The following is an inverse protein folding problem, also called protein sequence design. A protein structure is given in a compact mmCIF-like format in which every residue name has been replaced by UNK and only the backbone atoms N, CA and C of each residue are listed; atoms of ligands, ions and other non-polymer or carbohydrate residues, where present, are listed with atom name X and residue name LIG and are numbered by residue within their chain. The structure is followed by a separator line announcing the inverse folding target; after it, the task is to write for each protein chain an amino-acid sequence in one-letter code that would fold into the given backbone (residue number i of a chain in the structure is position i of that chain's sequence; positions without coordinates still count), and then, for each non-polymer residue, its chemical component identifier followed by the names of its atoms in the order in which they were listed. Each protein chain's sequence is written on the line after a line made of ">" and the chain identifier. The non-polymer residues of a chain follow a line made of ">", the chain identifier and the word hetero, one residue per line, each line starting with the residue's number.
data_IF_906050960773
#
_entry.id   IF_906050960773
#
_cell.length_a   1.000
_cell.length_b   1.000
_cell.length_c   1.000
_cell.angle_alpha   90.00
_cell.angle_beta   90.00
_cell.angle_gamma   90.00
#
_symmetry.space_group_name_H-M   'P 1'
#
loop_
_entity.id
_entity.type
_entity.pdbx_description
1 polymer ?
#
# COMPACT_ATOMS: atom_id res chain seq x y z
N UNK A 1 -0.47 -19.03 23.23
CA UNK A 1 0.06 -17.38 22.29
C UNK A 1 -1.66 -16.79 22.90
N UNK A 2 -1.59 -15.64 23.25
CA UNK A 2 -2.58 -14.53 23.72
C UNK A 2 -3.32 -14.47 22.57
N UNK A 3 -4.90 -14.54 22.50
CA UNK A 3 -5.76 -14.03 21.32
C UNK A 3 -5.36 -12.78 20.63
N UNK A 4 -5.06 -11.67 21.88
CA UNK A 4 -4.50 -10.40 21.21
C UNK A 4 -3.32 -10.44 20.68
N UNK A 5 -1.72 -11.61 20.65
CA UNK A 5 -0.99 -11.42 19.90
C UNK A 5 -1.20 -11.78 18.64
N UNK A 6 -1.99 -13.09 18.53
CA UNK A 6 -2.50 -13.42 17.37
C UNK A 6 -3.18 -12.69 16.44
N UNK A 7 -4.31 -11.49 16.80
CA UNK A 7 -5.11 -10.96 16.10
C UNK A 7 -3.40 -9.57 15.45
N UNK A 8 -3.16 -9.28 16.67
CA UNK A 8 -1.92 -7.98 15.62
C UNK A 8 -1.26 -8.89 15.10
N UNK A 9 -0.72 -9.97 15.17
CA UNK A 9 0.34 -10.48 13.85
C UNK A 9 -0.80 -10.72 12.61
N UNK A 10 -1.89 -11.12 12.63
CA UNK A 10 -2.77 -11.17 11.93
C UNK A 10 -2.65 -10.19 10.88
N UNK A 11 -3.21 -8.61 11.79
CA UNK A 11 -3.52 -7.65 10.89
C UNK A 11 -1.89 -7.12 10.29
N UNK A 12 -0.74 -7.31 11.00
CA UNK A 12 0.68 -7.41 10.54
C UNK A 12 1.00 -8.17 9.22
N UNK A 13 0.42 -9.19 9.07
CA UNK A 13 0.54 -10.19 7.81
C UNK A 13 -0.56 -9.52 6.95
N UNK A 14 -2.33 -8.83 6.94
CA UNK A 14 -2.52 -8.32 6.07
C UNK A 14 -2.11 -6.98 5.25
N UNK A 15 -1.12 -6.47 6.43
CA UNK A 15 -0.35 -4.83 6.04
C UNK A 15 0.67 -5.53 4.86
N UNK A 16 1.62 -6.69 5.32
CA UNK A 16 2.41 -7.09 4.70
C UNK A 16 1.90 -8.16 3.16
N UNK A 17 1.02 -8.26 2.91
CA UNK A 17 0.43 -8.55 2.16
C UNK A 17 0.23 -7.49 1.24
N UNK A 18 -1.15 -6.54 1.49
CA UNK A 18 -0.98 -5.45 0.60
C UNK A 18 0.04 -4.38 0.25
N UNK A 19 1.39 -4.41 1.30
CA UNK A 19 2.39 -4.28 1.06
C UNK A 19 2.72 -4.81 -0.51
N UNK A 20 2.78 -6.02 -0.03
CA UNK A 20 3.28 -6.85 -1.36
C UNK A 20 2.57 -7.03 -2.79
N UNK A 21 1.25 -6.92 -2.98
CA UNK A 21 0.10 -6.49 -3.91
C UNK A 21 0.77 -4.84 -4.23
N UNK A 22 1.03 -4.27 -3.52
CA UNK A 22 1.28 -2.89 -3.60
C UNK A 22 2.43 -2.66 -5.07
N UNK A 23 3.32 -3.69 -4.17
CA UNK A 23 4.88 -4.15 -5.38
C UNK A 23 4.37 -4.64 -6.58
N UNK A 24 3.54 -5.75 -6.43
CA UNK A 24 3.34 -6.18 -7.77
C UNK A 24 2.88 -5.26 -8.64
N UNK A 25 1.73 -4.98 -8.27
CA UNK A 25 1.28 -3.56 -9.16
C UNK A 25 1.93 -2.72 -9.91
N UNK A 26 2.34 -1.91 -9.01
CA UNK A 26 3.44 -1.11 -9.41
C UNK A 26 4.34 -1.30 -10.55
N UNK A 27 5.18 -2.89 -10.80
CA UNK A 27 5.82 -3.89 -11.12
C UNK A 27 5.17 -4.15 -12.61
N UNK A 28 3.73 -4.68 -12.68
CA UNK A 28 3.15 -4.82 -13.49
C UNK A 28 2.66 -3.21 -14.40
N UNK A 29 2.53 -2.14 -13.77
CA UNK A 29 2.10 -1.29 -14.70
C UNK A 29 3.48 -0.76 -15.32
N UNK A 30 4.89 -0.65 -14.30
CA UNK A 30 6.13 -0.56 -15.34
C UNK A 30 6.14 -1.38 -16.54
N UNK A 31 5.89 -2.34 -16.41
CA UNK A 31 6.20 -3.62 -17.31
C UNK A 31 5.32 -3.05 -18.49
N UNK A 32 4.07 -2.83 -18.39
CA UNK A 32 2.97 -2.40 -19.31
C UNK A 32 3.17 -1.03 -19.58
N UNK A 33 3.62 -0.02 -19.09
CA UNK A 33 4.49 1.37 -19.49
C UNK A 33 5.65 0.98 -20.75
N UNK A 34 6.43 -0.17 -20.19
CA UNK A 34 7.91 -0.17 -21.22
C UNK A 34 7.32 -0.75 -22.50
N UNK A 35 6.47 -1.78 -22.40
CA UNK A 35 5.89 -1.87 -23.22
C UNK A 35 4.92 -1.61 -24.42
N UNK A 36 4.04 -0.23 -24.06
CA UNK A 36 3.49 0.43 -24.29
C UNK A 36 4.60 1.34 -25.11
N UNK A 37 5.47 2.06 -24.68
CA UNK A 37 6.74 2.31 -24.87
C UNK A 37 7.18 2.00 -26.19
N UNK A 38 7.48 0.91 -26.08
CA UNK A 38 8.35 0.33 -27.35
C UNK A 38 7.24 0.40 -28.57
N UNK A 39 5.97 -0.46 -28.18
CA UNK A 39 5.31 -0.06 -29.17
C UNK A 39 4.64 0.95 -29.72
N UNK A 40 4.88 2.16 -28.80
CA UNK A 40 5.11 3.35 -29.51
C UNK A 40 5.76 3.86 -30.45
N UNK A 41 6.89 3.58 -30.12
CA UNK A 41 8.48 4.44 -30.79
C UNK A 41 8.51 3.52 -31.94
N UNK A 42 7.84 2.26 -31.96
CA UNK A 42 7.63 1.25 -33.70
C UNK A 42 6.77 1.75 -34.22
N UNK A 43 5.47 2.27 -33.84
CA UNK A 43 4.58 3.23 -34.67
C UNK A 43 5.22 4.74 -34.97
N UNK A 44 5.65 5.37 -34.61
CA UNK A 44 6.98 6.39 -35.03
C UNK A 44 7.63 6.09 -35.98
N UNK A 45 8.46 5.10 -35.46
CA UNK A 45 9.07 4.50 -37.01
C UNK A 45 8.57 4.47 -37.99
N UNK A 46 7.40 3.77 -38.17
CA UNK A 46 6.61 2.92 -39.34
C UNK A 46 5.85 4.58 -39.80
N UNK A 47 5.44 5.37 -39.46
CA UNK A 47 4.97 6.58 -39.53
C UNK A 47 5.33 8.09 -39.59
N UNK A 48 7.02 7.97 -39.96
CA UNK A 48 7.78 9.38 -39.67
C UNK A 48 6.99 10.99 -39.67
N UNK A 49 5.88 10.68 -40.82
CA UNK A 49 5.92 12.16 -41.06
C UNK A 49 4.45 12.17 -40.57
N UNK A 50 4.32 11.42 -39.75
CA UNK A 50 2.89 11.55 -38.50
C UNK A 50 3.26 12.08 -37.60
N UNK A 51 2.80 13.39 -37.01
CA UNK A 51 3.01 14.02 -35.95
C UNK A 51 1.70 13.61 -34.79
N UNK A 52 2.31 12.49 -34.16
CA UNK A 52 0.98 11.72 -33.29
C UNK A 52 0.46 12.72 -32.23
N UNK A 53 1.57 14.02 -31.89
CA UNK A 53 1.10 14.96 -31.15
C UNK A 53 1.21 14.59 -29.43
N UNK A 54 1.45 13.60 -29.08
CA UNK A 54 1.23 12.62 -27.90
C UNK A 54 2.55 12.29 -27.71
N UNK A 55 3.06 12.94 -26.44
CA UNK A 55 4.74 12.94 -25.97
C UNK A 55 4.43 11.42 -25.10
N UNK A 56 5.60 11.13 -25.58
CA UNK A 56 6.10 9.60 -25.23
C UNK A 56 5.49 9.37 -23.60
N UNK A 57 4.81 8.04 -23.29
CA UNK A 57 4.60 7.50 -21.39
C UNK A 57 5.50 7.79 -21.18
N UNK A 58 5.54 7.96 -20.00
CA UNK A 58 6.52 8.55 -19.41
C UNK A 58 6.62 7.21 -18.19
N UNK A 59 7.49 6.05 -18.06
CA UNK A 59 8.08 5.21 -17.32
C UNK A 59 7.19 5.03 -15.68
N UNK A 60 7.48 5.87 -15.41
CA UNK A 60 7.39 6.46 -13.94
C UNK A 60 7.38 8.16 -13.63
N UNK A 61 5.65 8.01 -14.31
CA UNK A 61 5.33 9.31 -13.55
C UNK A 61 5.12 9.64 -12.15
N UNK A 62 4.54 11.23 -11.64
CA UNK A 62 4.40 11.32 -10.68
C UNK A 62 3.36 10.40 -9.60
N UNK A 63 2.52 9.43 -10.35
CA UNK A 63 1.41 8.25 -10.13
C UNK A 63 2.64 7.35 -9.23
N UNK A 64 3.84 7.18 -9.58
CA UNK A 64 4.27 6.03 -8.93
C UNK A 64 5.22 6.45 -7.50
N UNK A 65 5.34 7.71 -7.11
CA UNK A 65 6.03 8.61 -5.96
C UNK A 65 4.67 8.10 -4.47
N UNK A 66 3.47 8.05 -5.16
CA UNK A 66 2.35 7.77 -3.53
C UNK A 66 2.25 6.71 -3.36
N UNK A 67 2.41 5.16 -4.28
CA UNK A 67 2.60 3.77 -3.97
C UNK A 67 3.53 3.19 -2.93
N UNK A 68 5.05 4.00 -3.61
CA UNK A 68 6.41 4.06 -2.60
C UNK A 68 6.24 4.41 -1.39
N UNK A 69 5.82 5.71 -1.53
CA UNK A 69 5.44 6.51 0.07
C UNK A 69 4.41 5.34 0.85
N UNK A 70 3.66 4.98 0.10
CA UNK A 70 2.62 4.08 1.11
C UNK A 70 3.50 2.68 1.47
N UNK A 71 4.14 1.79 0.78
CA UNK A 71 4.81 0.64 0.89
C UNK A 71 5.96 1.32 2.07
N UNK A 72 6.78 2.26 2.07
CA UNK A 72 7.74 2.73 3.13
C UNK A 72 6.51 3.23 4.50
N UNK A 73 5.45 3.57 4.51
CA UNK A 73 4.28 4.28 5.39
C UNK A 73 4.11 2.60 6.45
N UNK A 74 3.82 1.66 5.22
CA UNK A 74 3.46 0.39 5.75
C UNK A 74 4.74 -0.53 6.77
N UNK A 75 5.76 0.07 6.04
CA UNK A 75 7.18 -0.89 6.82
C UNK A 75 6.98 0.16 8.34
N UNK A 76 7.33 0.90 8.46
CA UNK A 76 7.31 1.81 9.53
C UNK A 76 5.93 1.69 10.62
N UNK A 77 4.62 1.29 9.81
CA UNK A 77 3.72 0.81 11.21
C UNK A 77 4.13 -0.66 11.38
N UNK A 78 4.10 -1.46 10.60
CA UNK A 78 4.51 -2.78 10.94
C UNK A 78 5.60 -3.00 12.16
N UNK A 79 6.73 -2.07 11.86
CA UNK A 79 7.56 -2.27 12.65
C UNK A 79 7.68 -1.50 13.87
N UNK A 80 5.96 -0.47 14.54
CA UNK A 80 6.03 0.34 15.13
C UNK A 80 4.64 -0.38 15.70
N UNK A 81 3.66 -1.14 15.32
CA UNK A 81 2.83 -1.82 16.07
C UNK A 81 3.09 -3.27 16.32
N UNK A 82 4.37 -3.63 16.24
CA UNK A 82 5.15 -4.90 17.00
C UNK A 82 5.66 -4.57 18.77
N UNK A 83 6.28 -2.80 18.49
CA UNK A 83 6.32 -2.28 19.89
C UNK A 83 5.10 -1.63 20.05
N UNK A 84 3.86 -2.23 20.10
CA UNK A 84 2.63 -1.27 20.48
C UNK A 84 2.46 -0.44 20.75
N UNK A 85 3.03 0.39 19.50
CA UNK A 85 2.60 2.25 19.68
C UNK A 85 1.37 2.44 19.34
N UNK A 86 0.43 3.63 20.20
CA UNK A 86 -0.82 3.83 19.99
C UNK A 86 -0.75 4.42 18.46
N UNK A 87 0.30 5.28 17.80
CA UNK A 87 0.15 6.04 16.70
C UNK A 87 0.30 4.79 15.54
N UNK A 88 1.22 3.90 15.76
CA UNK A 88 0.83 2.80 15.06
C UNK A 88 -0.32 1.81 14.12
N UNK A 89 -1.22 2.21 15.40
CA UNK A 89 -2.29 1.99 15.29
C UNK A 89 -3.25 2.31 14.48
N UNK A 90 -3.21 4.04 14.25
CA UNK A 90 -4.12 4.58 14.03
C UNK A 90 -3.79 5.01 12.57
N UNK A 91 -1.84 4.79 12.11
CA UNK A 91 -1.65 4.75 11.14
C UNK A 91 -2.19 3.57 10.11
N UNK A 92 -1.83 2.56 10.78
CA UNK A 92 -2.51 1.12 10.15
C UNK A 92 -3.81 1.24 9.83
N UNK A 93 -5.00 1.78 10.60
CA UNK A 93 -6.58 1.72 10.20
C UNK A 93 -6.38 2.92 9.09
N UNK A 94 -5.52 3.97 8.99
CA UNK A 94 -5.97 4.84 7.49
C UNK A 94 -5.12 4.41 6.72
N UNK A 95 -3.93 3.51 6.55
CA UNK A 95 -3.50 2.38 5.24
C UNK A 95 -4.71 1.74 4.51
N UNK A 96 -5.10 1.26 5.69
CA UNK A 96 -6.43 -0.14 5.05
C UNK A 96 -7.62 0.29 4.68
N UNK A 97 -8.11 1.75 4.93
CA UNK A 97 -8.71 2.97 4.38
C UNK A 97 -8.51 3.11 3.22
N UNK A 98 -7.40 4.07 2.93
CA UNK A 98 -6.87 4.11 1.94
C UNK A 98 -6.68 3.21 0.69
N UNK A 99 -6.43 1.85 1.01
CA UNK A 99 -6.30 0.63 0.17
C UNK A 99 -7.94 -0.05 0.30
N UNK A 100 -8.90 0.38 0.58
CA UNK A 100 -10.73 0.31 0.46
C UNK A 100 -11.01 -0.07 -1.37
N UNK A 101 -10.51 0.74 -1.59
CA UNK A 101 -10.69 1.32 -3.53
C UNK A 101 -10.39 0.53 -4.28
N UNK A 102 -9.27 -0.26 -3.86
CA UNK A 102 -8.41 -1.13 -4.34
C UNK A 102 -8.74 -2.50 -4.55
N UNK A 103 -7.93 -3.26 -5.53
CA UNK A 103 -8.26 -4.99 -5.54
C UNK A 103 -7.50 -5.59 -4.38
N UNK A 104 -7.28 -5.10 -3.32
CA UNK A 104 -6.69 -5.29 -1.85
C UNK A 104 -7.96 -5.22 -1.05
N UNK A 105 -8.71 -4.79 -1.09
CA UNK A 105 -10.31 -4.30 -0.04
C UNK A 105 -10.21 -6.00 0.77
N UNK A 106 -10.03 -7.17 0.75
CA UNK A 106 -10.00 -8.54 1.44
C UNK A 106 -9.33 -8.38 2.36
N UNK A 107 -8.06 -8.01 1.85
CA UNK A 107 -7.07 -8.13 3.03
C UNK A 107 -6.72 -6.83 3.93
N UNK A 108 -7.77 -5.81 3.52
CA UNK A 108 -7.68 -4.60 4.22
C UNK A 108 -9.04 -4.61 5.01
N UNK A 109 -9.66 -5.25 5.17
CA UNK A 109 -11.21 -5.22 5.62
C UNK A 109 -11.05 -6.22 6.78
N UNK A 110 -10.24 -7.60 6.60
CA UNK A 110 -10.43 -8.80 7.23
C UNK A 110 -9.22 -7.68 8.74
N UNK A 111 -7.87 -7.27 7.85
CA UNK A 111 -6.60 -6.31 8.99
C UNK A 111 -7.44 -5.52 9.94
N UNK A 112 -8.90 -4.75 9.04
CA UNK A 112 -8.93 -3.55 10.07
C UNK A 112 -10.52 -4.06 11.03
N UNK A 113 -10.97 -5.35 10.95
CA UNK A 113 -11.32 -6.36 12.20
C UNK A 113 -10.57 -6.63 12.81
N UNK A 114 -9.56 -7.10 12.74
CA UNK A 114 -8.69 -7.76 13.70
C UNK A 114 -7.91 -6.35 14.65
N UNK A 115 -7.68 -5.42 13.86
CA UNK A 115 -7.16 -3.76 14.63
C UNK A 115 -8.70 -3.50 15.39
N UNK A 116 -9.69 -3.50 15.10
CA UNK A 116 -11.00 -2.68 16.10
C UNK A 116 -11.70 -4.03 17.31
N UNK A 117 -10.72 -4.93 17.40
CA UNK A 117 -11.47 -5.55 18.15
C UNK A 117 -10.82 -5.20 19.40
N UNK A 118 -11.96 -5.06 20.75
CA UNK A 118 -11.52 -4.05 22.00
C UNK A 118 -9.92 -4.94 22.31
N UNK A 119 -9.88 -5.40 22.60
CA UNK A 119 -8.41 -6.42 23.32
C UNK A 119 -7.37 -5.84 22.71
N UNK A 120 -7.45 -5.52 21.56
CA UNK A 120 -6.45 -4.79 20.93
C UNK A 120 -6.45 -3.07 20.59
N UNK A 121 -8.04 -2.84 20.28
CA UNK A 121 -7.92 -1.32 20.82
C UNK A 121 -7.49 -0.99 21.93
N UNK A 122 -7.82 -0.98 23.43
CA UNK A 122 -8.02 -0.64 24.41
C UNK A 122 -6.23 -0.83 24.90
N UNK A 123 -5.47 -1.69 24.41
CA UNK A 123 -3.83 -1.84 24.50
C UNK A 123 -3.36 -0.69 23.91
N UNK A 124 -3.78 0.19 22.28
CA UNK A 124 -3.20 1.08 22.02
C UNK A 124 -4.06 1.95 22.09
N UNK A 125 -4.73 2.00 22.96
CA UNK A 125 -5.87 3.73 23.27
C UNK A 125 -4.87 4.15 24.57
N UNK A 126 -4.64 3.31 25.34
CA UNK A 126 -3.95 3.41 27.09
C UNK A 126 -2.82 3.89 26.55
N UNK A 127 -1.81 3.52 25.45
CA UNK A 127 -0.41 3.94 25.29
C UNK A 127 -1.03 5.91 24.77
N UNK A 128 -2.25 5.43 23.87
CA UNK A 128 -2.09 7.13 23.81
C UNK A 128 -2.59 8.09 24.31
N UNK A 129 -3.10 7.32 25.53
CA UNK A 129 -4.22 8.28 26.95
C UNK A 129 -2.61 8.62 27.68
N UNK A 130 -1.75 7.92 27.91
CA UNK A 130 -0.56 8.31 29.02
C UNK A 130 0.51 9.22 28.02
N UNK A 131 -0.08 9.77 26.84
CA UNK A 131 1.02 10.49 25.89
C UNK A 131 0.34 12.04 26.02
N UNK A 132 -0.98 12.16 26.33
CA UNK A 132 -1.45 13.37 26.34
C UNK A 132 -1.10 13.84 28.40
#
# INVERSE_FOLDING_TARGET
>A
MDLKEQKIKNAIRCLLISAAMQIAQLGYSAYLMMKARTEFDKLIQKYPDQNFGVDRPEIFGASAILPALMIVATFYVVQDLKKEKGWAWIAALVIFMLNIPSWILPVSVIGLIMLFDERVRSTFLKELDIAF
#
